data_IF_568585224694
#
_entry.id   IF_568585224694
#
_cell.length_a   1.000
_cell.length_b   1.000
_cell.length_c   1.000
_cell.angle_alpha   90.00
_cell.angle_beta   90.00
_cell.angle_gamma   90.00
#
_symmetry.space_group_name_H-M   'P 1'
#
loop_
_entity.id
_entity.type
_entity.pdbx_description
1 polymer ?
#
# COMPACT_ATOMS: atom_id res chain seq x y z
N UNK A 1 -62.97 31.95 4.97
CA UNK A 1 -61.73 31.53 3.74
C UNK A 1 -60.70 31.51 3.60
N UNK A 2 -59.85 30.71 2.90
CA UNK A 2 -58.75 30.16 3.00
C UNK A 2 -58.20 29.61 1.55
N UNK A 3 -57.46 31.01 0.86
CA UNK A 3 -57.10 30.33 0.07
C UNK A 3 -55.81 29.30 -0.29
N UNK A 4 -55.67 28.20 -0.54
CA UNK A 4 -54.39 27.75 -0.64
C UNK A 4 -53.91 27.89 -2.18
N UNK A 5 -52.19 28.04 -1.85
CA UNK A 5 -51.50 28.13 -3.06
C UNK A 5 -51.27 27.07 -3.61
N UNK A 6 -51.70 26.99 -5.18
CA UNK A 6 -51.24 26.42 -6.67
C UNK A 6 -49.87 26.03 -6.53
N UNK A 7 -49.50 24.54 -6.20
CA UNK A 7 -48.37 24.14 -6.56
C UNK A 7 -48.17 23.50 -7.84
N UNK A 8 -47.84 24.59 -8.94
CA UNK A 8 -47.33 23.64 -10.18
C UNK A 8 -46.32 22.63 -10.08
N UNK A 9 -46.98 21.41 -10.38
CA UNK A 9 -46.33 20.14 -10.66
C UNK A 9 -46.56 19.99 -11.99
N UNK A 10 -45.15 20.27 -12.16
CA UNK A 10 -44.68 19.59 -13.87
C UNK A 10 -44.19 18.12 -14.20
N UNK A 11 -45.44 17.36 -14.40
CA UNK A 11 -45.45 16.09 -14.76
C UNK A 11 -44.52 15.88 -16.03
N UNK A 12 -43.35 14.81 -15.74
CA UNK A 12 -42.50 15.09 -17.19
C UNK A 12 -43.42 13.78 -17.62
N UNK A 13 -43.53 13.98 -19.09
CA UNK A 13 -43.96 12.49 -20.03
C UNK A 13 -42.64 12.26 -21.18
N UNK A 14 -42.57 11.21 -21.13
CA UNK A 14 -40.94 10.66 -21.92
C UNK A 14 -41.12 11.36 -23.38
N UNK A 15 -40.48 11.49 -23.89
CA UNK A 15 -40.42 11.72 -25.57
C UNK A 15 -39.50 10.52 -25.62
N UNK A 16 -39.78 9.97 -26.79
CA UNK A 16 -39.57 8.85 -27.66
C UNK A 16 -39.12 9.07 -29.21
N UNK A 17 -37.77 9.18 -28.85
CA UNK A 17 -37.26 9.41 -30.10
C UNK A 17 -36.49 7.95 -30.42
N UNK A 18 -37.37 7.71 -31.89
CA UNK A 18 -37.16 5.93 -32.72
C UNK A 18 -35.88 6.14 -33.12
N UNK A 19 -34.82 5.76 -32.28
CA UNK A 19 -33.64 5.17 -32.44
C UNK A 19 -32.46 4.68 -31.03
N UNK A 20 -33.11 3.33 -30.49
CA UNK A 20 -32.25 2.67 -29.50
C UNK A 20 -31.54 3.18 -28.09
N UNK A 21 -31.26 4.68 -28.23
CA UNK A 21 -30.62 5.20 -27.34
C UNK A 21 -31.45 6.06 -26.03
N UNK A 22 -31.59 6.03 -25.24
CA UNK A 22 -32.06 6.61 -23.92
C UNK A 22 -30.90 7.34 -23.49
N UNK A 23 -30.99 8.36 -23.55
CA UNK A 23 -30.29 9.51 -23.27
C UNK A 23 -30.81 10.36 -22.07
N UNK A 24 -30.25 9.87 -20.75
CA UNK A 24 -30.32 10.75 -19.18
C UNK A 24 -29.18 11.72 -19.84
N UNK A 25 -30.31 12.89 -19.25
CA UNK A 25 -29.91 14.53 -18.97
C UNK A 25 -29.37 14.34 -17.56
N UNK A 26 -28.26 14.92 -17.01
CA UNK A 26 -28.08 14.99 -15.95
C UNK A 26 -28.83 15.27 -15.05
N UNK A 27 -29.38 14.58 -13.80
CA UNK A 27 -30.26 15.52 -12.54
C UNK A 27 -29.05 16.49 -12.46
N UNK A 28 -29.93 17.66 -12.20
CA UNK A 28 -29.35 19.14 -11.74
C UNK A 28 -28.45 18.61 -10.43
N UNK A 29 -26.81 18.86 -10.21
CA UNK A 29 -26.09 18.87 -9.49
C UNK A 29 -26.53 18.72 -7.83
N UNK A 30 -27.60 19.69 -7.91
CA UNK A 30 -28.33 19.89 -6.37
C UNK A 30 -29.34 18.42 -6.06
N UNK A 31 -29.77 17.85 -6.80
CA UNK A 31 -30.78 16.45 -6.73
C UNK A 31 -29.60 15.53 -6.57
N UNK A 32 -28.36 15.49 -6.74
CA UNK A 32 -26.89 14.25 -6.34
C UNK A 32 -26.78 14.80 -4.88
N UNK A 33 -26.05 16.25 -4.57
CA UNK A 33 -26.27 16.30 -3.37
C UNK A 33 -27.21 16.21 -2.27
N UNK A 34 -28.38 16.39 -2.80
CA UNK A 34 -29.42 16.23 -1.42
C UNK A 34 -29.22 14.19 -1.64
N UNK A 35 -29.74 13.32 -2.20
CA UNK A 35 -29.01 12.29 -2.18
C UNK A 35 -28.29 11.54 -1.59
N UNK A 36 -27.07 12.10 -1.72
CA UNK A 36 -26.01 12.13 -0.97
C UNK A 36 -26.15 12.31 0.37
N UNK A 37 -26.05 13.69 0.66
CA UNK A 37 -26.76 13.96 1.67
C UNK A 37 -27.82 12.98 2.57
N UNK A 38 -28.63 12.55 1.98
CA UNK A 38 -29.44 11.88 2.94
C UNK A 38 -28.72 9.99 3.48
N UNK A 39 -27.58 9.64 3.07
CA UNK A 39 -27.05 8.28 3.09
C UNK A 39 -25.81 8.55 4.29
N UNK A 40 -25.39 10.28 4.64
CA UNK A 40 -24.25 10.03 5.63
C UNK A 40 -24.43 10.24 6.76
N UNK A 41 -25.17 10.44 7.51
CA UNK A 41 -25.43 10.07 9.18
C UNK A 41 -24.99 8.91 10.08
N UNK A 42 -24.11 9.28 10.32
CA UNK A 42 -23.05 8.39 11.42
C UNK A 42 -24.20 6.77 12.16
N UNK A 43 -25.38 7.36 12.47
CA UNK A 43 -26.32 6.85 12.69
C UNK A 43 -26.96 5.83 11.37
N UNK A 44 -26.95 6.17 10.36
CA UNK A 44 -27.37 4.90 9.59
C UNK A 44 -26.64 3.85 9.05
N UNK A 45 -25.08 4.65 9.10
CA UNK A 45 -24.00 3.99 8.54
C UNK A 45 -23.99 2.32 10.20
N UNK A 46 -24.29 3.33 11.12
CA UNK A 46 -23.82 2.06 12.01
C UNK A 46 -25.29 0.68 12.42
N UNK A 47 -26.18 1.60 12.02
CA UNK A 47 -27.16 0.77 12.07
C UNK A 47 -27.39 -0.54 10.64
N UNK A 48 -26.66 -0.25 9.58
CA UNK A 48 -26.31 -0.75 8.44
C UNK A 48 -25.12 -2.02 9.04
N UNK A 49 -24.12 -1.80 9.78
CA UNK A 49 -23.00 -2.31 10.17
C UNK A 49 -23.76 -3.55 11.03
N UNK A 50 -24.57 -2.96 12.09
CA UNK A 50 -24.94 -3.90 13.49
C UNK A 50 -26.61 -4.83 12.75
N UNK A 51 -26.97 -4.41 11.65
CA UNK A 51 -27.70 -5.09 10.90
C UNK A 51 -26.74 -6.60 9.97
N UNK A 52 -25.07 -6.66 10.25
CA UNK A 52 -25.07 -7.22 9.17
C UNK A 52 -24.60 -6.80 7.86
N UNK A 53 -25.26 -5.45 7.25
CA UNK A 53 -25.52 -5.00 5.86
C UNK A 53 -23.61 -4.36 5.56
N UNK A 54 -23.31 -4.31 4.00
CA UNK A 54 -21.97 -4.18 3.49
C UNK A 54 -22.27 -2.57 3.04
N UNK A 55 -21.24 -1.64 3.26
CA UNK A 55 -21.14 -0.82 2.99
C UNK A 55 -21.02 -0.76 1.68
N UNK A 56 -21.12 0.55 0.45
CA UNK A 56 -20.90 0.48 -0.72
C UNK A 56 -19.51 0.76 -0.37
N UNK A 57 -18.54 0.71 -1.72
CA UNK A 57 -17.18 1.55 -1.71
C UNK A 57 -17.33 3.24 -1.68
N UNK A 58 -18.69 3.95 -2.50
CA UNK A 58 -19.42 5.43 -2.18
C UNK A 58 -19.25 5.72 -0.76
N UNK A 59 -19.96 5.34 0.21
CA UNK A 59 -20.12 5.18 1.22
C UNK A 59 -19.21 5.37 2.20
N UNK A 60 -18.08 4.32 2.35
CA UNK A 60 -16.73 4.09 3.01
C UNK A 60 -15.68 5.37 2.45
N UNK A 61 -15.72 5.77 1.24
CA UNK A 61 -15.09 6.98 0.59
C UNK A 61 -15.74 7.79 1.49
N UNK A 62 -16.95 8.23 1.87
CA UNK A 62 -17.51 8.91 2.18
C UNK A 62 -17.17 9.48 3.77
N UNK A 63 -16.75 8.09 4.29
CA UNK A 63 -16.92 8.07 5.49
C UNK A 63 -15.41 8.90 5.62
N UNK A 64 -14.81 8.21 5.01
CA UNK A 64 -13.25 8.89 5.44
C UNK A 64 -13.21 10.35 4.83
N UNK A 65 -14.02 10.79 4.13
CA UNK A 65 -13.63 12.12 3.92
C UNK A 65 -14.13 13.16 5.37
N UNK A 66 -15.40 12.85 6.01
CA UNK A 66 -16.21 13.07 6.97
C UNK A 66 -15.49 13.08 8.31
N UNK A 67 -14.56 12.02 8.53
CA UNK A 67 -13.61 11.83 9.39
C UNK A 67 -12.39 12.96 9.34
N UNK A 68 -11.77 13.32 7.90
CA UNK A 68 -10.87 13.50 7.50
C UNK A 68 -11.21 15.68 8.28
N UNK A 69 -12.41 15.83 7.90
CA UNK A 69 -12.94 16.82 7.82
C UNK A 69 -13.86 17.16 9.11
N UNK A 70 -13.20 16.46 10.34
CA UNK A 70 -13.65 16.33 12.00
C UNK A 70 -15.26 16.01 11.95
N UNK A 71 -16.26 16.17 11.09
CA UNK A 71 -17.85 15.67 11.23
C UNK A 71 -18.34 14.33 12.37
N UNK A 72 -17.06 13.45 12.88
CA UNK A 72 -17.51 12.83 13.22
C UNK A 72 -16.68 12.37 14.88
N UNK A 73 -16.80 12.15 16.23
CA UNK A 73 -16.01 12.69 16.95
C UNK A 73 -15.50 10.65 17.10
N UNK A 74 -14.64 10.86 18.09
CA UNK A 74 -13.94 9.64 18.57
C UNK A 74 -14.84 8.21 18.96
N UNK A 75 -16.16 8.84 19.72
CA UNK A 75 -16.67 7.61 20.12
C UNK A 75 -17.54 7.34 18.90
N UNK A 76 -17.96 7.78 17.48
CA UNK A 76 -18.79 7.26 16.65
C UNK A 76 -17.48 7.10 15.90
N UNK A 77 -16.37 7.54 15.72
CA UNK A 77 -15.42 6.61 14.90
C UNK A 77 -14.81 5.11 15.47
N UNK A 78 -14.72 5.05 16.77
CA UNK A 78 -14.66 3.99 17.93
C UNK A 78 -15.61 2.89 17.60
N UNK A 79 -17.23 3.40 17.28
CA UNK A 79 -18.62 2.24 17.11
C UNK A 79 -18.09 1.79 15.66
N UNK A 80 -17.97 2.38 14.55
CA UNK A 80 -17.87 2.55 12.91
C UNK A 80 -16.64 1.35 13.05
N UNK A 81 -15.46 1.52 13.69
CA UNK A 81 -13.94 0.52 13.67
C UNK A 81 -14.27 -0.44 14.16
N UNK A 82 -14.88 -1.04 15.33
CA UNK A 82 -15.88 -1.86 15.98
C UNK A 82 -16.50 -2.94 14.99
N UNK A 83 -17.37 -2.04 15.01
CA UNK A 83 -18.42 -2.68 14.19
C UNK A 83 -17.92 -3.52 12.76
N UNK A 84 -16.95 -2.55 12.04
CA UNK A 84 -16.09 -3.27 10.85
C UNK A 84 -15.18 -4.22 11.41
N UNK A 85 -14.88 -4.51 12.22
CA UNK A 85 -13.94 -5.35 12.64
C UNK A 85 -15.01 -6.59 12.91
N UNK A 86 -16.03 -6.47 13.73
CA UNK A 86 -17.37 -7.89 14.03
C UNK A 86 -17.61 -7.92 12.86
N UNK A 87 -18.35 -7.66 12.28
CA UNK A 87 -18.68 -8.44 11.17
C UNK A 87 -17.71 -8.40 10.29
N UNK A 88 -16.27 -8.34 10.13
CA UNK A 88 -15.49 -8.40 8.96
C UNK A 88 -15.70 -7.54 7.92
N UNK A 89 -14.65 -6.87 7.74
CA UNK A 89 -14.86 -5.49 6.53
C UNK A 89 -14.47 -6.09 5.48
N UNK A 90 -15.05 -5.61 3.80
CA UNK A 90 -15.13 -6.40 2.33
C UNK A 90 -14.28 -5.64 1.55
N UNK A 91 -14.39 -6.01 0.32
CA UNK A 91 -13.59 -5.76 -0.56
C UNK A 91 -13.81 -4.33 -0.92
N UNK A 92 -15.29 -4.17 -1.32
CA UNK A 92 -15.95 -2.93 -1.53
C UNK A 92 -15.38 -1.65 -0.58
N UNK A 93 -15.34 -1.81 0.92
CA UNK A 93 -15.30 -1.08 2.24
C UNK A 93 -13.72 -0.98 1.99
N UNK A 94 -12.97 -1.47 2.09
CA UNK A 94 -11.61 -1.49 1.45
C UNK A 94 -11.27 -0.58 0.95
N UNK A 95 -11.79 -0.65 -0.67
CA UNK A 95 -11.73 0.09 -1.34
C UNK A 95 -11.96 1.32 -1.89
N UNK A 96 -13.32 1.78 -0.75
CA UNK A 96 -13.96 2.87 -0.29
C UNK A 96 -13.17 3.64 0.64
N UNK A 97 -12.61 3.07 1.50
CA UNK A 97 -11.53 3.53 2.46
C UNK A 97 -10.23 4.09 2.07
N UNK A 98 -9.29 2.88 0.79
CA UNK A 98 -8.65 3.73 0.23
C UNK A 98 -8.96 4.80 -0.50
N UNK A 99 -10.02 4.72 -1.09
CA UNK A 99 -10.31 5.77 -2.00
C UNK A 99 -10.42 7.39 -1.03
N UNK A 100 -11.51 7.24 -0.04
CA UNK A 100 -11.49 8.27 0.65
C UNK A 100 -9.84 8.74 1.28
N UNK A 101 -9.12 8.02 1.74
CA UNK A 101 -7.58 7.89 2.23
C UNK A 101 -6.80 9.35 0.89
N UNK A 102 -7.01 8.54 -0.06
CA UNK A 102 -6.13 9.03 -1.10
C UNK A 102 -6.38 10.19 -1.38
N UNK A 103 -8.04 10.41 -1.62
CA UNK A 103 -8.69 12.13 -2.14
C UNK A 103 -8.21 12.84 -0.34
N UNK A 104 -8.12 12.27 0.30
CA UNK A 104 -7.87 13.42 1.68
C UNK A 104 -6.34 13.71 1.60
N UNK A 105 -5.44 13.11 1.30
CA UNK A 105 -3.98 13.04 1.01
C UNK A 105 -3.33 14.09 0.30
N UNK A 106 -2.41 14.18 0.36
CA UNK A 106 -1.29 14.54 -0.69
C UNK A 106 -0.96 14.05 -1.71
N UNK A 107 -1.36 14.11 -3.34
CA UNK A 107 -1.05 13.37 -4.26
C UNK A 107 0.58 13.72 -4.87
N UNK A 108 1.05 12.52 -5.29
CA UNK A 108 1.96 12.37 -6.16
C UNK A 108 2.41 11.84 -7.54
N UNK A 109 2.24 12.77 -8.62
CA UNK A 109 2.65 12.73 -9.81
C UNK A 109 4.25 11.64 -10.77
N UNK A 110 3.98 10.65 -10.62
CA UNK A 110 5.48 10.26 -11.47
C UNK A 110 5.42 10.09 -12.96
N UNK A 111 4.10 10.49 -13.88
CA UNK A 111 4.05 10.38 -14.90
C UNK A 111 4.69 11.42 -15.77
N UNK A 112 5.46 10.02 -16.80
CA UNK A 112 5.18 9.39 -17.33
C UNK A 112 5.48 8.02 -17.23
N UNK A 113 6.23 7.61 -16.13
CA UNK A 113 6.97 6.55 -15.36
C UNK A 113 5.81 5.71 -14.95
N UNK A 114 6.09 4.73 -15.11
CA UNK A 114 5.17 3.12 -14.74
C UNK A 114 6.43 2.83 -12.94
N UNK A 115 5.19 3.07 -12.44
CA UNK A 115 6.71 2.69 -10.63
C UNK A 115 5.62 1.87 -10.18
N UNK A 116 6.96 0.64 -9.94
CA UNK A 116 6.44 -0.18 -8.73
C UNK A 116 6.75 0.48 -6.97
N UNK A 117 5.83 -0.12 -6.34
CA UNK A 117 5.91 -0.56 -4.49
C UNK A 117 6.24 -1.26 -4.29
N UNK A 118 7.23 -1.93 -3.32
CA UNK A 118 7.75 -2.71 -2.62
C UNK A 118 7.29 -3.23 -1.09
N UNK A 119 6.87 -3.78 -0.71
CA UNK A 119 6.19 -3.47 0.95
C UNK A 119 5.44 -4.69 1.40
N UNK A 120 5.85 -5.07 2.95
CA UNK A 120 5.27 -5.64 3.49
C UNK A 120 3.76 -4.74 4.36
N UNK A 121 2.99 -5.79 4.88
CA UNK A 121 1.56 -5.50 5.34
C UNK A 121 2.61 -5.30 7.28
N UNK A 122 3.30 -5.88 7.79
CA UNK A 122 3.97 -6.10 8.69
C UNK A 122 2.89 -6.73 9.61
N UNK A 123 3.63 -6.77 11.05
CA UNK A 123 2.36 -7.62 12.10
C UNK A 123 3.01 -9.19 12.01
N UNK A 124 3.88 -9.57 10.97
CA UNK A 124 4.05 -11.22 11.17
C UNK A 124 4.60 -11.14 12.79
N UNK A 125 4.90 -10.38 13.53
CA UNK A 125 6.30 -10.72 14.63
C UNK A 125 7.23 -11.57 14.75
N UNK A 126 7.86 -11.20 13.43
CA UNK A 126 9.28 -11.44 13.06
C UNK A 126 10.00 -10.19 13.32
N UNK A 127 11.37 -10.01 13.36
CA UNK A 127 12.26 -9.01 13.66
C UNK A 127 12.92 -9.33 12.73
N UNK A 128 12.61 -9.39 11.55
CA UNK A 128 13.72 -9.55 10.27
C UNK A 128 14.16 -7.97 9.67
N UNK A 129 15.31 -8.23 9.32
CA UNK A 129 16.34 -6.96 8.82
C UNK A 129 15.01 -6.53 7.72
N UNK A 130 15.54 -5.21 7.27
CA UNK A 130 14.75 -4.69 6.28
C UNK A 130 15.02 -4.76 4.84
N UNK A 131 14.25 -6.32 4.58
CA UNK A 131 14.07 -7.08 3.45
C UNK A 131 13.59 -6.56 1.89
N UNK A 132 12.20 -6.02 2.31
CA UNK A 132 11.56 -5.17 1.14
C UNK A 132 12.59 -3.96 1.09
N UNK A 133 13.00 -3.36 1.69
CA UNK A 133 13.81 -1.96 1.71
C UNK A 133 15.06 -2.12 0.52
N UNK A 134 15.48 -3.03 1.06
CA UNK A 134 17.13 -3.52 -0.16
C UNK A 134 16.63 -4.12 -1.22
N UNK A 135 15.65 -4.39 -1.20
CA UNK A 135 14.77 -5.00 -2.36
C UNK A 135 14.46 -3.95 -3.27
N UNK A 136 14.15 -2.66 -2.87
CA UNK A 136 13.99 -1.51 -3.68
C UNK A 136 14.89 -1.02 -4.34
N UNK A 137 16.13 -1.09 -3.36
CA UNK A 137 17.10 -0.25 -4.13
C UNK A 137 18.03 -1.37 -5.17
N UNK A 138 17.84 -2.45 -4.96
CA UNK A 138 17.83 -3.65 -6.10
C UNK A 138 17.42 -3.66 -7.42
N UNK A 139 16.37 -3.34 -7.17
CA UNK A 139 15.10 -2.86 -8.42
C UNK A 139 15.46 -2.06 -8.87
N UNK A 140 15.10 -0.74 -8.09
CA UNK A 140 15.53 0.58 -8.85
C UNK A 140 17.40 0.45 -9.56
N UNK A 141 18.30 -0.53 -8.87
CA UNK A 141 19.58 -0.70 -9.53
C UNK A 141 19.60 -0.98 -10.77
N UNK A 142 18.65 -2.09 -10.68
CA UNK A 142 18.02 -2.84 -11.69
C UNK A 142 17.39 -1.81 -13.25
N UNK A 143 17.32 -0.70 -12.70
CA UNK A 143 16.37 0.14 -13.46
C UNK A 143 15.15 0.36 -14.14
N UNK A 144 14.81 -0.03 -13.11
CA UNK A 144 13.08 0.06 -12.83
C UNK A 144 12.52 1.19 -11.67
N UNK A 145 11.77 1.56 -11.88
CA UNK A 145 11.37 3.02 -11.27
C UNK A 145 10.62 2.48 -10.01
N UNK A 146 11.05 3.00 -9.05
CA UNK A 146 10.62 2.09 -7.45
C UNK A 146 9.81 3.41 -6.61
N UNK A 147 8.69 3.60 -6.42
CA UNK A 147 8.14 4.43 -5.35
C UNK A 147 7.73 4.01 -4.33
N UNK A 148 9.15 3.78 -3.27
CA UNK A 148 8.62 3.24 -1.73
C UNK A 148 7.64 3.70 -0.66
N UNK A 149 6.24 3.75 -0.61
CA UNK A 149 5.77 3.89 0.43
C UNK A 149 5.96 3.59 2.11
N UNK A 150 6.43 4.18 2.69
CA UNK A 150 6.96 3.30 4.13
C UNK A 150 6.53 4.31 4.99
N UNK A 151 6.94 3.67 6.56
CA UNK A 151 6.64 4.45 7.56
C UNK A 151 7.89 3.81 8.57
N UNK A 152 7.90 4.33 9.91
CA UNK A 152 8.30 3.49 10.94
C UNK A 152 8.18 2.37 11.12
N UNK A 153 8.54 1.46 12.02
CA UNK A 153 8.62 0.23 12.60
C UNK A 153 7.03 0.01 13.32
N UNK A 154 6.08 -0.35 13.43
CA UNK A 154 5.02 -0.58 14.56
C UNK A 154 5.80 -1.91 15.14
N UNK A 155 6.18 -3.02 15.34
CA UNK A 155 6.44 -3.84 15.88
C UNK A 155 8.15 -4.27 15.92
N UNK A 156 8.59 -4.32 14.83
CA UNK A 156 10.11 -4.18 14.46
C UNK A 156 10.95 -3.53 15.12
N UNK A 157 12.36 -3.60 15.70
CA UNK A 157 12.98 -3.27 15.89
C UNK A 157 13.50 -2.09 15.01
N UNK A 158 13.46 -2.03 13.45
CA UNK A 158 13.86 -1.14 12.30
C UNK A 158 12.53 -1.00 11.53
N UNK A 159 12.13 -0.13 11.07
CA UNK A 159 11.26 0.09 9.84
C UNK A 159 11.29 1.03 8.64
N UNK A 160 11.29 1.28 7.60
CA UNK A 160 11.92 1.52 6.05
C UNK A 160 11.94 2.98 6.82
N UNK A 161 11.30 4.03 7.27
CA UNK A 161 11.85 5.38 7.45
C UNK A 161 12.80 5.37 8.52
N UNK A 162 12.79 3.98 9.45
CA UNK A 162 14.60 4.61 10.50
C UNK A 162 15.45 4.24 9.74
N UNK A 163 15.65 3.35 8.51
CA UNK A 163 16.74 3.30 7.76
C UNK A 163 16.95 4.63 7.32
N UNK A 164 15.86 4.92 6.69
CA UNK A 164 16.22 6.21 5.77
C UNK A 164 16.86 7.09 6.53
N UNK A 165 16.35 7.38 7.79
CA UNK A 165 16.56 8.48 8.80
C UNK A 165 18.05 8.94 9.41
N UNK A 166 18.25 7.19 9.39
CA UNK A 166 20.06 6.88 9.81
C UNK A 166 20.97 7.53 8.99
N UNK A 167 20.34 6.83 7.21
CA UNK A 167 21.10 7.62 6.32
C UNK A 167 21.41 9.28 6.54
N UNK A 168 20.47 9.61 7.05
CA UNK A 168 20.22 11.34 7.23
C UNK A 168 19.36 12.35 5.80
N UNK A 169 18.71 10.88 5.52
CA UNK A 169 17.35 11.65 4.73
C UNK A 169 16.18 12.75 4.85
N UNK A 170 16.33 13.44 4.73
CA UNK A 170 14.76 14.16 5.10
C UNK A 170 13.62 14.00 4.23
N UNK A 171 12.81 13.36 4.92
CA UNK A 171 11.52 13.67 4.59
C UNK A 171 10.71 14.49 3.58
N UNK A 172 10.44 14.35 2.35
CA UNK A 172 9.74 15.39 1.68
C UNK A 172 8.43 15.07 0.92
N UNK A 173 7.28 15.72 0.98
CA UNK A 173 6.27 16.06 -0.13
C UNK A 173 6.74 16.60 -1.23
N UNK A 174 7.53 17.51 -1.41
CA UNK A 174 7.76 18.22 -2.33
C UNK A 174 7.96 17.42 -3.89
N UNK A 175 6.90 17.64 -4.97
CA UNK A 175 6.76 16.76 -5.90
C UNK A 175 7.89 16.76 -6.95
N UNK A 176 8.77 17.95 -6.67
CA UNK A 176 9.78 18.29 -7.57
C UNK A 176 11.20 17.46 -7.38
N UNK A 177 11.36 17.65 -5.73
CA UNK A 177 12.29 17.11 -5.26
C UNK A 177 12.45 15.17 -5.24
N UNK A 178 10.94 14.73 -5.04
CA UNK A 178 10.59 13.16 -5.45
C UNK A 178 10.69 12.61 -6.86
N UNK A 179 10.54 13.81 -7.49
CA UNK A 179 10.88 13.50 -8.91
C UNK A 179 11.80 13.78 -9.61
N UNK A 180 12.68 14.69 -8.85
CA UNK A 180 14.32 14.83 -9.31
C UNK A 180 15.10 13.48 -8.64
N UNK A 181 14.74 13.18 -7.35
CA UNK A 181 15.25 11.42 -7.66
C UNK A 181 14.86 10.58 -7.65
N UNK A 182 13.27 10.55 -8.59
CA UNK A 182 13.21 9.35 -9.36
C UNK A 182 13.80 9.24 -10.94
N UNK A 183 14.53 10.94 -11.55
CA UNK A 183 14.97 10.88 -12.48
C UNK A 183 16.60 10.29 -12.01
N UNK A 184 16.98 10.57 -11.06
CA UNK A 184 18.58 10.59 -11.06
C UNK A 184 18.83 9.02 -10.14
N UNK A 185 17.71 8.40 -9.76
CA UNK A 185 18.38 6.96 -9.08
C UNK A 185 17.21 6.34 -9.43
N UNK A 186 16.72 6.10 -10.28
CA UNK A 186 14.85 5.35 -10.00
C UNK A 186 14.44 4.86 -8.86
N UNK A 187 14.50 5.74 -8.00
CA UNK A 187 13.95 5.44 -6.46
C UNK A 187 13.28 6.41 -6.00
N UNK A 188 12.14 6.69 -5.31
CA UNK A 188 11.34 8.02 -4.96
C UNK A 188 10.88 7.39 -3.17
N UNK A 189 11.09 7.78 -2.14
CA UNK A 189 10.79 7.67 -0.72
C UNK A 189 9.45 8.29 -0.01
N UNK A 190 8.33 7.78 -0.16
CA UNK A 190 7.51 8.69 0.28
C UNK A 190 6.92 8.16 1.76
N UNK A 191 7.10 9.05 2.46
CA UNK A 191 7.30 9.00 4.00
C UNK A 191 5.63 9.01 4.24
N UNK A 192 4.91 8.18 4.56
CA UNK A 192 3.40 7.94 5.08
C UNK A 192 2.73 8.78 5.72
N UNK A 193 3.42 9.36 6.93
CA UNK A 193 3.01 10.79 7.47
C UNK A 193 2.75 11.95 6.84
N UNK A 194 3.59 12.49 6.08
CA UNK A 194 3.18 13.79 5.02
C UNK A 194 2.22 13.60 3.90
N UNK A 195 1.74 12.12 3.61
CA UNK A 195 0.91 12.19 2.66
C UNK A 195 -0.45 11.97 2.89
N UNK A 196 -0.62 10.81 4.26
CA UNK A 196 -2.15 10.33 4.44
C UNK A 196 -2.41 11.27 5.71
N UNK A 197 -3.47 12.11 5.47
CA UNK A 197 -3.68 12.80 6.46
C UNK A 197 -5.21 12.47 6.84
N UNK A 198 -6.19 11.93 5.83
CA UNK A 198 -7.48 10.80 6.67
C UNK A 198 -6.93 9.84 7.54
N UNK A 199 -5.55 9.07 7.59
CA UNK A 199 -4.93 8.76 8.89
C UNK A 199 -4.47 9.14 9.99
N UNK A 200 -4.63 10.50 10.00
CA UNK A 200 -4.08 11.10 11.09
C UNK A 200 -5.41 11.67 12.01
N UNK A 201 -6.44 11.71 11.80
CA UNK A 201 -7.80 12.00 12.34
C UNK A 201 -8.25 10.56 12.61
N UNK A 202 -8.07 9.56 12.32
CA UNK A 202 -7.93 7.93 13.12
C UNK A 202 -7.21 7.78 14.06
N UNK A 203 -5.82 8.23 13.84
CA UNK A 203 -4.85 7.57 14.69
C UNK A 203 -4.94 8.09 15.96
N UNK A 204 -5.76 8.95 17.29
CA UNK A 204 -6.03 8.95 18.50
C UNK A 204 -6.70 7.94 18.64
N UNK A 205 -7.86 7.71 17.81
CA UNK A 205 -9.46 6.45 18.28
C UNK A 205 -8.36 5.35 18.18
N UNK A 206 -7.48 4.46 17.17
CA UNK A 206 -6.79 3.75 17.11
C UNK A 206 -6.07 2.97 18.03
N UNK A 207 -4.80 4.13 18.84
CA UNK A 207 -4.14 4.34 19.79
C UNK A 207 -4.50 3.99 21.17
N UNK A 208 -6.39 4.67 21.17
CA UNK A 208 -7.11 4.35 22.91
C UNK A 208 -7.90 2.77 22.44
N UNK A 209 -7.99 2.03 21.31
CA UNK A 209 -8.52 1.09 20.92
C UNK A 209 -7.83 0.04 21.27
N UNK A 210 -6.37 -0.15 21.38
CA UNK A 210 -4.95 -0.73 20.95
C UNK A 210 -5.05 -2.43 20.41
N UNK A 211 -6.30 -2.21 19.84
CA UNK A 211 -6.83 -3.58 18.79
C UNK A 211 -6.26 -2.94 17.52
N UNK A 212 -6.07 -4.13 16.51
CA UNK A 212 -6.33 -4.05 15.24
C UNK A 212 -7.47 -3.99 14.52
N UNK A 213 -7.73 -2.86 13.61
CA UNK A 213 -8.60 -2.61 13.20
C UNK A 213 -8.22 -2.41 11.19
N UNK A 214 -9.68 -2.36 10.43
CA UNK A 214 -9.53 -2.26 9.13
C UNK A 214 -8.23 -1.32 8.76
N UNK A 215 -7.94 -0.05 9.28
CA UNK A 215 -7.07 0.88 8.80
C UNK A 215 -5.61 0.30 9.02
N UNK A 216 -5.33 -1.09 9.56
CA UNK A 216 -3.96 -1.90 9.17
C UNK A 216 -3.79 -2.46 7.86
N UNK A 217 -5.10 -2.59 7.31
CA UNK A 217 -5.27 -2.58 5.92
C UNK A 217 -4.77 -1.86 4.94
N UNK A 218 -4.70 -0.86 5.28
CA UNK A 218 -5.04 0.15 3.98
C UNK A 218 -3.33 1.15 4.23
N UNK A 219 -2.31 0.48 4.89
CA UNK A 219 -1.32 0.83 4.54
C UNK A 219 -0.52 0.74 2.63
N UNK A 220 -0.46 -0.58 3.10
CA UNK A 220 -0.23 -1.21 1.41
C UNK A 220 -0.84 -0.25 0.31
N UNK A 221 -2.00 0.12 0.37
CA UNK A 221 -3.03 0.71 -0.66
C UNK A 221 -3.34 1.81 -0.65
N UNK A 222 -2.34 2.54 -0.42
CA UNK A 222 -2.88 4.43 0.06
C UNK A 222 -1.33 5.00 -0.12
N UNK A 223 -0.55 4.17 -1.68
CA UNK A 223 0.70 4.66 -1.53
C UNK A 223 -0.14 6.03 -2.19
N UNK A 224 1.18 7.63 -2.31
CA UNK A 224 0.00 8.87 -2.86
C UNK A 224 0.40 8.97 -4.82
N UNK A 225 1.04 8.19 -4.88
CA UNK A 225 1.75 7.91 -6.39
C UNK A 225 0.66 6.91 -7.41
N UNK A 226 -0.01 6.30 -6.56
CA UNK A 226 -0.89 5.09 -7.15
C UNK A 226 -0.06 4.59 -8.12
N UNK A 227 1.25 3.45 -7.74
CA UNK A 227 1.83 2.39 -8.66
C UNK A 227 1.25 1.67 -9.58
N UNK A 228 1.38 1.46 -10.44
CA UNK A 228 1.20 0.47 -11.75
C UNK A 228 1.35 -0.99 -11.48
N UNK A 229 2.69 -0.70 -10.43
CA UNK A 229 2.59 -2.44 -9.73
C UNK A 229 2.96 -2.06 -8.78
N UNK A 230 2.78 -3.41 -7.54
CA UNK A 230 2.86 -3.72 -6.52
C UNK A 230 3.84 -5.14 -5.94
N UNK A 231 4.62 -5.15 -5.35
CA UNK A 231 4.95 -6.47 -4.69
C UNK A 231 4.32 -6.18 -3.11
N UNK A 232 3.43 -7.17 -2.72
CA UNK A 232 3.11 -6.92 -1.25
C UNK A 232 3.18 -8.11 -0.83
N UNK A 233 4.41 -8.17 0.68
CA UNK A 233 4.25 -9.39 1.45
C UNK A 233 3.54 -9.46 2.27
N UNK A 234 2.42 -10.79 2.64
CA UNK A 234 1.27 -10.45 3.84
C UNK A 234 1.65 -11.53 4.88
N UNK A 235 1.58 -11.42 5.92
CA UNK A 235 1.91 -12.73 7.19
C UNK A 235 0.68 -13.44 7.15
N UNK A 236 -0.42 -13.36 6.65
CA UNK A 236 -1.06 -14.99 6.38
C UNK A 236 -1.89 -15.25 4.84
N UNK A 237 -2.86 -16.23 4.69
CA UNK A 237 -3.52 -16.27 3.09
C UNK A 237 -4.66 -15.73 3.09
N UNK A 238 -5.14 -15.54 4.52
CA UNK A 238 -6.35 -14.02 4.56
C UNK A 238 -6.07 -13.14 3.80
N UNK A 239 -5.27 -12.29 4.24
CA UNK A 239 -4.70 -11.39 4.12
C UNK A 239 -4.64 -11.03 2.04
N UNK A 240 -3.66 -12.09 1.69
CA UNK A 240 -3.37 -12.80 0.08
C UNK A 240 -4.80 -12.53 -0.18
N UNK A 241 -5.73 -13.48 0.26
CA UNK A 241 -6.85 -13.55 -1.00
C UNK A 241 -7.82 -12.33 -0.44
N UNK A 242 -7.84 -11.18 0.42
CA UNK A 242 -8.54 -9.75 0.44
C UNK A 242 -7.45 -9.33 -0.40
N UNK A 243 -6.40 -9.25 -0.45
CA UNK A 243 -5.61 -8.22 -1.33
C UNK A 243 -5.66 -8.46 -2.46
N UNK A 244 -5.41 -9.94 -2.89
CA UNK A 244 -5.66 -10.23 -4.93
C UNK A 244 -7.14 -9.40 -4.84
N UNK A 245 -8.04 -9.81 -4.18
CA UNK A 245 -9.46 -8.97 -4.66
C UNK A 245 -9.83 -7.41 -4.83
N UNK A 246 -8.90 -7.28 -3.32
CA UNK A 246 -8.63 -5.55 -3.81
C UNK A 246 -7.79 -5.16 -5.38
N UNK A 247 -6.53 -5.63 -5.81
CA UNK A 247 -5.76 -5.43 -6.65
C UNK A 247 -6.46 -5.83 -8.36
N UNK A 248 -7.23 -6.96 -8.27
CA UNK A 248 -8.12 -7.43 -9.36
C UNK A 248 -8.95 -6.26 -9.69
N UNK A 249 -9.67 -5.29 -8.30
CA UNK A 249 -10.29 -4.47 -9.04
C UNK A 249 -10.08 -3.17 -9.21
N UNK A 250 -8.35 -3.02 -8.56
CA UNK A 250 -8.06 -1.93 -8.85
C UNK A 250 -7.10 -1.71 -10.48
N UNK A 251 -6.77 -3.17 -10.98
CA UNK A 251 -6.48 -3.13 -12.48
C UNK A 251 -5.10 -3.01 -12.64
N UNK A 252 -4.19 -3.08 -11.20
CA UNK A 252 -2.89 -2.83 -11.18
C UNK A 252 -2.06 -4.21 -11.64
N UNK A 253 -1.07 -4.23 -11.86
CA UNK A 253 0.02 -4.96 -12.06
C UNK A 253 0.16 -5.70 -10.58
N UNK A 254 0.17 -7.17 -9.85
CA UNK A 254 0.11 -7.35 -8.63
C UNK A 254 1.19 -8.91 -8.63
N UNK A 255 1.99 -8.89 -7.51
CA UNK A 255 2.45 -9.78 -6.95
C UNK A 255 2.29 -9.78 -5.44
N UNK A 256 1.28 -10.93 -5.21
CA UNK A 256 1.41 -10.55 -3.34
C UNK A 256 2.04 -12.29 -2.70
N UNK A 257 2.95 -12.50 -2.04
CA UNK A 257 4.06 -13.27 -1.30
C UNK A 257 3.50 -13.57 -0.09
N UNK A 258 3.52 -14.95 0.42
CA UNK A 258 3.60 -15.32 2.04
C UNK A 258 4.20 -16.41 2.33
N UNK A 259 5.19 -16.28 3.03
CA UNK A 259 6.00 -17.56 3.85
C UNK A 259 5.17 -18.32 4.63
N UNK A 260 4.93 -19.46 4.38
CA UNK A 260 4.20 -20.35 5.04
C UNK A 260 4.27 -20.43 6.42
N UNK A 261 5.48 -20.40 6.56
CA UNK A 261 6.11 -20.29 7.99
C UNK A 261 5.78 -18.08 9.04
N UNK A 262 5.03 -17.58 7.89
CA UNK A 262 4.46 -16.77 8.64
C UNK A 262 4.91 -15.09 8.71
N UNK A 263 5.90 -15.16 7.45
CA UNK A 263 6.51 -13.99 7.14
C UNK A 263 5.62 -12.93 6.01
N UNK A 264 5.91 -12.06 6.27
CA UNK A 264 5.33 -11.20 5.22
C UNK A 264 6.56 -10.56 3.90
N UNK A 265 7.38 -11.64 3.75
CA UNK A 265 8.16 -11.34 2.43
C UNK A 265 8.34 -13.11 2.17
N UNK A 266 9.38 -13.13 1.39
CA UNK A 266 9.86 -14.18 1.06
C UNK A 266 10.96 -14.67 1.67
N UNK A 267 11.26 -15.49 2.74
CA UNK A 267 12.32 -15.46 3.74
C UNK A 267 13.20 -16.20 3.06
N UNK A 268 12.75 -17.41 2.31
CA UNK A 268 13.65 -18.70 2.30
C UNK A 268 13.90 -20.06 3.41
N UNK A 269 13.27 -19.15 4.38
CA UNK A 269 13.24 -20.05 5.51
C UNK A 269 12.18 -21.28 5.26
N UNK A 270 11.30 -21.83 4.31
CA UNK A 270 10.33 -22.66 3.90
C UNK A 270 9.45 -22.50 2.80
N UNK A 271 8.81 -23.12 2.35
CA UNK A 271 8.15 -22.67 1.16
C UNK A 271 7.26 -21.52 1.32
N UNK A 272 6.89 -20.87 0.14
CA UNK A 272 6.53 -19.61 0.07
C UNK A 272 5.15 -19.49 -1.15
N UNK A 273 4.17 -18.74 -0.82
CA UNK A 273 3.49 -18.90 -1.53
C UNK A 273 3.01 -17.61 -2.36
N UNK A 274 3.20 -17.74 -3.43
CA UNK A 274 2.76 -16.25 -4.09
C UNK A 274 1.88 -16.22 -5.37
N UNK A 275 1.18 -14.99 -5.30
CA UNK A 275 -0.02 -14.99 -6.32
C UNK A 275 -0.31 -13.36 -6.80
N UNK A 276 0.13 -13.73 -8.19
CA UNK A 276 -0.01 -12.36 -8.92
C UNK A 276 -1.09 -12.49 -9.97
N UNK A 277 -1.26 -11.14 -11.57
CA UNK A 277 -2.54 -11.21 -11.92
C UNK A 277 -2.90 -13.25 -12.94
N UNK A 278 -1.76 -13.74 -12.92
CA UNK A 278 -2.10 -14.72 -14.08
C UNK A 278 -1.15 -16.20 -13.62
N UNK A 279 -0.83 -16.20 -11.85
CA UNK A 279 -0.01 -17.23 -11.31
C UNK A 279 -0.95 -16.77 -9.75
N UNK A 280 -0.95 -18.34 -9.51
CA UNK A 280 -1.19 -18.94 -8.15
C UNK A 280 0.27 -20.05 -7.78
N UNK A 281 0.95 -19.71 -7.01
CA UNK A 281 2.08 -21.46 -6.96
C UNK A 281 2.65 -21.16 -5.72
N UNK A 282 2.46 -22.35 -4.98
CA UNK A 282 3.45 -22.27 -4.01
C UNK A 282 5.20 -23.22 -4.52
N UNK A 283 5.87 -22.05 -4.10
CA UNK A 283 7.51 -22.05 -4.70
C UNK A 283 8.33 -22.66 -3.06
N UNK A 284 9.21 -23.46 -3.30
CA UNK A 284 10.53 -23.91 -2.32
C UNK A 284 11.64 -23.21 -3.15
N UNK A 285 12.61 -22.45 -1.94
CA UNK A 285 13.65 -22.33 -1.80
C UNK A 285 14.75 -22.66 -3.11
N UNK A 286 14.71 -23.97 -3.00
CA UNK A 286 15.59 -24.62 -4.24
C UNK A 286 14.71 -24.92 -6.10
N UNK A 287 13.01 -24.22 -5.64
CA UNK A 287 12.24 -23.71 -7.08
C UNK A 287 13.09 -22.92 -8.07
N UNK A 288 14.26 -21.79 -7.02
CA UNK A 288 14.21 -20.47 -6.89
C UNK A 288 15.66 -20.90 -7.38
N UNK A 289 16.48 -22.34 -7.86
CA UNK A 289 18.03 -22.40 -7.20
C UNK A 289 19.00 -21.76 -6.33
N UNK A 290 17.95 -21.11 -5.15
CA UNK A 290 18.50 -20.66 -3.86
C UNK A 290 17.98 -21.86 -2.37
N UNK A 291 19.20 -21.42 -1.26
CA UNK A 291 19.18 -22.42 0.13
C UNK A 291 18.50 -22.07 0.19
N UNK A 292 17.67 -22.91 1.39
CA UNK A 292 16.90 -22.48 2.79
C UNK A 292 17.63 -22.27 3.61
N UNK A 293 17.42 -20.77 4.21
CA UNK A 293 17.94 -20.23 4.87
C UNK A 293 17.13 -20.52 6.82
N UNK A 294 17.92 -20.47 7.43
CA UNK A 294 17.49 -20.30 8.93
C UNK A 294 17.04 -18.89 9.68
N UNK A 295 15.69 -19.35 10.16
CA UNK A 295 15.07 -17.67 11.03
C UNK A 295 16.26 -16.68 11.23
N UNK A 296 17.67 -17.60 12.17
CA UNK A 296 18.53 -16.85 12.88
C UNK A 296 18.94 -15.77 12.17
N UNK A 297 19.17 -16.24 10.91
CA UNK A 297 20.20 -15.47 10.10
C UNK A 297 19.33 -13.98 9.15
N UNK A 298 18.32 -14.42 9.27
CA UNK A 298 17.25 -13.00 8.78
C UNK A 298 17.17 -12.32 9.82
N UNK A 299 17.80 -12.22 11.39
CA UNK A 299 17.77 -11.27 12.53
C UNK A 299 17.70 -10.26 12.28
N UNK A 300 17.33 -8.92 12.63
CA UNK A 300 17.03 -7.56 11.99
C UNK A 300 17.79 -6.57 12.86
N UNK A 301 18.44 -6.84 14.54
CA UNK A 301 18.95 -6.45 14.96
C UNK A 301 18.65 -6.33 16.23
N UNK A 302 19.17 -5.82 17.22
CA UNK A 302 18.45 -5.81 18.74
C UNK A 302 18.66 -3.94 18.60
N UNK A 303 19.02 -2.76 17.97
CA UNK A 303 18.98 -1.58 17.66
C UNK A 303 18.66 -1.27 16.80
N UNK A 304 17.99 0.28 16.69
CA UNK A 304 18.49 0.56 15.02
C UNK A 304 19.23 1.25 14.18
N UNK A 305 20.53 1.26 15.28
CA UNK A 305 22.08 1.26 14.41
C UNK A 305 22.35 -0.20 14.01
N UNK A 306 22.54 -1.35 14.53
CA UNK A 306 22.68 -2.43 13.90
C UNK A 306 21.71 -2.63 12.59
N UNK A 307 20.92 -2.74 12.53
CA UNK A 307 19.50 -2.66 11.96
C UNK A 307 20.17 -2.12 10.52
N UNK A 308 20.79 -0.98 10.42
CA UNK A 308 20.91 -0.15 9.85
C UNK A 308 22.24 -0.75 9.03
N UNK A 309 23.70 -0.86 9.75
CA UNK A 309 24.30 -1.34 9.61
C UNK A 309 24.42 -2.87 8.69
N UNK A 310 22.95 -3.86 9.13
CA UNK A 310 22.95 -5.30 8.42
C UNK A 310 22.31 -4.45 6.75
N UNK A 311 21.51 -3.45 6.70
CA UNK A 311 20.98 -2.84 5.94
C UNK A 311 22.34 -2.82 4.85
N UNK A 312 23.06 -1.53 5.06
CA UNK A 312 24.33 -1.16 4.63
C UNK A 312 24.98 -2.56 4.19
N UNK A 313 25.12 -3.62 5.16
CA UNK A 313 26.32 -4.67 4.93
C UNK A 313 25.53 -5.84 3.25
N UNK A 314 24.24 -5.79 3.13
CA UNK A 314 23.53 -5.94 2.04
C UNK A 314 23.87 -5.46 0.58
N UNK A 315 23.87 -3.66 0.89
CA UNK A 315 23.94 -3.48 -0.31
C UNK A 315 25.40 -2.95 -0.84
N UNK A 316 26.16 -3.32 0.71
CA UNK A 316 27.68 -3.19 0.13
C UNK A 316 28.32 -4.53 -0.51
N UNK A 317 27.62 -5.51 -0.64
CA UNK A 317 27.91 -6.85 -0.43
C UNK A 317 28.54 -7.22 -0.01
N UNK A 318 28.76 -6.99 1.45
CA UNK A 318 29.85 -7.66 2.64
C UNK A 318 29.00 -8.32 3.35
N UNK A 319 27.42 -8.65 2.63
CA UNK A 319 26.49 -9.36 4.12
C UNK A 319 26.65 -10.87 3.97
N UNK A 320 26.05 -11.79 4.34
CA UNK A 320 25.98 -12.83 4.61
C UNK A 320 24.94 -13.77 3.13
N UNK A 321 25.59 -14.65 2.46
CA UNK A 321 24.84 -15.31 1.36
C UNK A 321 23.06 -15.59 1.76
N UNK A 322 22.83 -15.66 2.90
CA UNK A 322 21.53 -15.67 3.29
C UNK A 322 20.62 -14.91 3.25
N UNK A 323 21.49 -13.57 3.82
CA UNK A 323 20.79 -11.81 3.64
C UNK A 323 20.77 -11.81 1.94
N UNK A 324 21.21 -11.95 1.47
CA UNK A 324 21.35 -11.59 -0.17
C UNK A 324 20.83 -12.13 -1.05
N UNK A 325 20.44 -13.64 -0.78
CA UNK A 325 19.82 -14.44 -1.34
C UNK A 325 18.61 -13.99 -0.84
N UNK A 326 17.81 -13.89 0.35
CA UNK A 326 16.43 -13.38 0.64
C UNK A 326 16.21 -12.11 0.36
N UNK A 327 16.97 -11.06 -0.22
CA UNK A 327 16.60 -9.66 -0.99
C UNK A 327 16.25 -9.88 -2.43
N UNK A 328 16.91 -10.60 -3.30
CA UNK A 328 17.37 -11.17 -4.27
C UNK A 328 16.12 -11.73 -4.79
N UNK A 329 15.56 -12.67 -3.74
CA UNK A 329 14.29 -13.28 -4.15
C UNK A 329 13.21 -12.17 -4.13
N UNK A 330 12.82 -12.00 -2.84
CA UNK A 330 12.03 -10.63 -2.96
C UNK A 330 12.17 -9.51 -4.55
N UNK A 331 13.21 -9.10 -4.72
CA UNK A 331 13.42 -8.13 -5.87
C UNK A 331 13.57 -8.83 -7.27
N UNK A 332 13.23 -10.05 -7.35
CA UNK A 332 13.44 -10.95 -8.80
C UNK A 332 11.72 -11.32 -8.56
N UNK A 333 10.91 -11.32 -7.50
CA UNK A 333 9.38 -11.02 -7.83
C UNK A 333 9.18 -9.97 -7.91
N UNK A 334 9.66 -8.77 -7.78
CA UNK A 334 9.19 -7.44 -8.01
C UNK A 334 9.40 -7.24 -9.13
N UNK A 335 10.88 -7.65 -10.03
CA UNK A 335 10.71 -7.49 -11.71
C UNK A 335 9.89 -8.51 -11.94
N UNK A 336 9.56 -9.29 -11.47
CA UNK A 336 8.63 -10.50 -11.96
C UNK A 336 7.30 -9.98 -12.49
N UNK A 337 7.12 -9.22 -11.34
CA UNK A 337 5.31 -8.15 -11.44
C UNK A 337 5.44 -7.35 -12.88
N UNK A 338 6.74 -6.83 -12.79
CA UNK A 338 6.49 -5.80 -14.04
C UNK A 338 6.96 -6.55 -15.08
N UNK A 339 8.09 -7.29 -15.26
CA UNK A 339 8.38 -8.44 -16.93
C UNK A 339 7.80 -9.56 -16.55
N UNK A 340 6.27 -9.10 -16.99
CA UNK A 340 5.27 -10.82 -16.90
C UNK A 340 6.24 -11.87 -17.66
N UNK A 341 6.51 -11.27 -18.57
CA UNK A 341 7.32 -12.48 -19.71
C UNK A 341 8.31 -13.44 -19.44
N UNK A 342 9.60 -12.43 -18.68
CA UNK A 342 10.28 -13.37 -18.09
C UNK A 342 10.58 -14.33 -17.41
N UNK A 343 10.93 -15.57 -17.26
CA UNK A 343 11.00 -16.46 -16.39
C UNK A 343 11.82 -16.10 -15.21
N UNK A 344 11.78 -16.60 -13.62
CA UNK A 344 12.02 -16.29 -12.48
C UNK A 344 13.47 -16.57 -12.51
N UNK A 345 14.07 -17.39 -12.91
CA UNK A 345 16.03 -16.72 -12.92
C UNK A 345 15.83 -15.94 -13.46
N UNK A 346 15.56 -15.94 -14.88
CA UNK A 346 16.23 -14.43 -15.64
C UNK A 346 15.73 -13.02 -14.56
N UNK A 347 14.60 -13.26 -13.82
CA UNK A 347 14.96 -11.71 -12.89
C UNK A 347 15.55 -11.84 -11.66
N UNK A 348 16.03 -13.28 -11.17
CA UNK A 348 17.21 -13.16 -9.75
C UNK A 348 18.29 -12.78 -10.48
N UNK A 349 18.76 -13.56 -12.33
CA UNK A 349 19.86 -12.79 -12.29
C UNK A 349 20.18 -11.12 -12.84
N UNK A 350 19.06 -10.72 -13.27
CA UNK A 350 18.99 -9.34 -13.10
C UNK A 350 18.94 -8.54 -11.82
N UNK A 351 18.21 -9.06 -10.82
CA UNK A 351 18.61 -8.70 -9.32
C UNK A 351 19.97 -9.19 -9.01
N UNK A 352 20.65 -9.81 -9.19
CA UNK A 352 22.17 -10.54 -8.49
C UNK A 352 22.58 -9.49 -9.13
N UNK A 353 22.45 -9.18 -10.99
CA UNK A 353 23.59 -8.31 -11.45
C UNK A 353 23.62 -6.98 -10.68
N UNK A 354 22.51 -6.31 -10.55
CA UNK A 354 22.13 -5.17 -9.73
C UNK A 354 22.57 -4.81 -8.23
N UNK A 355 22.77 -5.77 -7.98
CA UNK A 355 23.48 -6.25 -6.54
C UNK A 355 25.29 -5.74 -6.26
N UNK A 356 25.25 -6.75 -7.07
CA UNK A 356 27.05 -7.47 -7.28
C UNK A 356 27.74 -6.10 -7.85
N UNK A 357 26.87 -5.79 -8.79
CA UNK A 357 27.92 -4.44 -9.58
C UNK A 357 27.60 -3.44 -8.82
N UNK A 358 27.62 -3.35 -7.89
CA UNK A 358 27.32 -2.01 -6.86
C UNK A 358 26.27 -0.76 -6.97
N UNK A 359 25.30 -1.15 -8.14
CA UNK A 359 24.27 -0.16 -8.49
C UNK A 359 23.18 -0.20 -7.71
N UNK A 360 22.80 -0.84 -7.21
CA UNK A 360 22.03 -0.84 -5.90
C UNK A 360 22.57 0.05 -4.55
N UNK A 361 23.93 -0.30 -4.64
CA UNK A 361 24.51 0.62 -3.52
C UNK A 361 24.39 2.26 -4.25
N UNK A 362 24.99 2.41 -5.17
CA UNK A 362 24.45 3.61 -6.15
C UNK A 362 23.79 4.40 -6.16
N UNK A 363 22.67 3.59 -6.37
CA UNK A 363 20.90 4.10 -5.90
C UNK A 363 20.94 4.57 -4.57
N UNK A 364 21.09 4.18 -3.48
CA UNK A 364 20.95 4.38 -2.27
C UNK A 364 21.92 5.98 -1.65
N UNK A 365 23.25 6.17 -2.11
CA UNK A 365 23.92 6.86 -2.10
C UNK A 365 23.88 8.08 -2.79
N UNK A 366 22.74 7.91 -4.40
CA UNK A 366 23.06 9.13 -5.07
C UNK A 366 21.20 9.74 -3.95
N UNK A 367 20.38 9.05 -3.36
CA UNK A 367 19.11 9.17 -3.08
C UNK A 367 19.73 9.74 -1.90
N UNK A 368 20.48 9.76 -0.94
CA UNK A 368 20.94 10.03 0.32
C UNK A 368 21.47 11.23 0.05
N UNK A 369 22.45 11.80 -1.46
CA UNK A 369 23.06 12.85 -1.45
C UNK A 369 21.68 13.57 -1.95
N UNK A 370 20.79 13.55 -2.54
CA UNK A 370 19.93 14.29 -3.06
C UNK A 370 18.82 14.62 -2.24
N UNK A 371 18.66 14.14 -0.67
CA UNK A 371 17.93 13.95 -0.05
C UNK A 371 18.56 14.61 1.88
N UNK A 372 19.62 14.69 1.52
CA UNK A 372 20.24 14.78 2.70
C UNK A 372 19.76 16.20 3.75
N UNK A 373 19.70 16.43 4.81
CA UNK A 373 19.46 16.93 5.89
C UNK A 373 20.35 18.36 5.77
N UNK A 374 21.48 18.11 5.39
CA UNK A 374 23.11 19.23 5.40
C UNK A 374 23.19 19.87 3.72
N UNK A 375 21.93 19.76 2.50
CA UNK A 375 22.23 20.29 1.58
C UNK A 375 20.85 21.17 1.23
#
# INVERSE_FOLDING_TARGET
MYQQPHTNVKTWRPVVLTAGLLFYTHPPANHIQIILKYITSMKQILTKITNGEVLTREQTCQIVRHIADGEYNDVQISALLTGLIMRGIKVDEVLGLRDGLIETGQPVDFSPYQVIDIVGTGGDNKNTFNISTCACFVVAGAGYKVAKHGNYAATSTSGASNVMEHHGVQFTADSNRLRRSMEACNFAYLHAPLFAHGMKAVAPVRKMLQIPTCFNLLGPLVNPCRPAYQLLGVANLNQMRLYSSVYEKLGIGYGIVNSIDGYDEISLTGNFKVKTNTMEKIFRPADLGLPTVRPEELYGGATPDEAAEIFDSVLENRSTESRKNVVLANAAFAIKVIERDKDIAECIAIARESLESGRALTCLKTYVELNNKNL
#
